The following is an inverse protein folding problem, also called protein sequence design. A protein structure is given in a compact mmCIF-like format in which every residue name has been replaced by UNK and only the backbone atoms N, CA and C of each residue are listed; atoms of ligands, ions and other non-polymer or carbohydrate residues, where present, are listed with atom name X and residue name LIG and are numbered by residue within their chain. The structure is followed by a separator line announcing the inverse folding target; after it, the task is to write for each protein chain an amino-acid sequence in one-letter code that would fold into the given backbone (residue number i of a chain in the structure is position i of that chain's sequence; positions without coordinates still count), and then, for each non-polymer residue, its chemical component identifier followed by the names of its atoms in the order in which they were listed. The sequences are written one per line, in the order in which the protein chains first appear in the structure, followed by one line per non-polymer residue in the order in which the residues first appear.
data_IF_892068984452
#
_entry.id   IF_892068984452
#
_cell.length_a   1.000
_cell.length_b   1.000
_cell.length_c   1.000
_cell.angle_alpha   90.00
_cell.angle_beta   90.00
_cell.angle_gamma   90.00
#
_symmetry.space_group_name_H-M   'P 1'
#
loop_
_entity.id
_entity.type
_entity.pdbx_description
1 polymer ?
#
# COMPACT_ATOMS: atom_id res chain seq x y z
N UNK A 1 -35.59 5.46 5.86
CA UNK A 1 -34.68 6.65 5.44
C UNK A 1 -33.47 5.45 5.31
N UNK A 2 -32.92 5.19 3.80
CA UNK A 2 -31.34 4.49 3.88
C UNK A 2 -30.17 5.66 3.96
N UNK A 3 -29.82 5.17 5.42
CA UNK A 3 -28.53 5.80 5.20
C UNK A 3 -27.90 5.77 3.64
N UNK A 4 -27.53 6.70 3.25
CA UNK A 4 -26.85 6.91 2.38
C UNK A 4 -25.20 6.66 2.93
N UNK A 5 -24.48 5.41 2.27
CA UNK A 5 -23.24 5.64 2.61
C UNK A 5 -22.17 6.68 2.17
N UNK A 6 -21.89 7.54 3.31
CA UNK A 6 -21.40 8.79 3.06
C UNK A 6 -19.77 8.11 2.37
N UNK A 7 -19.49 8.28 1.07
CA UNK A 7 -18.26 8.35 0.57
C UNK A 7 -16.88 9.35 1.25
N UNK A 8 -16.70 9.10 2.38
CA UNK A 8 -15.66 9.94 2.88
C UNK A 8 -14.42 10.34 2.02
N UNK A 9 -13.92 11.42 1.07
CA UNK A 9 -13.25 10.86 0.30
C UNK A 9 -11.79 11.78 1.05
N UNK A 10 -11.00 10.84 1.19
CA UNK A 10 -10.08 11.32 2.01
C UNK A 10 -8.50 10.85 0.95
N UNK A 11 -7.48 12.29 0.64
CA UNK A 11 -6.75 13.02 0.15
C UNK A 11 -5.23 13.02 0.73
N UNK A 12 -4.39 12.58 0.92
CA UNK A 12 -2.95 12.55 1.95
C UNK A 12 -2.29 12.95 0.79
N UNK A 13 -1.79 14.33 1.00
CA UNK A 13 -0.37 14.69 0.90
C UNK A 13 0.60 15.02 0.97
N UNK A 14 1.71 14.96 0.68
CA UNK A 14 3.15 14.81 1.04
C UNK A 14 4.36 15.74 0.14
N UNK A 15 4.57 17.14 0.45
CA UNK A 15 5.41 17.75 -0.42
C UNK A 15 6.19 18.75 0.64
N UNK A 16 7.47 18.44 0.96
CA UNK A 16 8.78 19.31 1.57
C UNK A 16 8.41 18.90 3.01
N UNK A 17 8.40 19.86 3.62
CA UNK A 17 8.08 20.00 5.09
C UNK A 17 6.21 19.68 5.17
N UNK A 18 5.41 19.47 4.74
CA UNK A 18 4.08 19.95 4.29
C UNK A 18 3.54 18.33 4.38
N UNK A 19 2.85 17.90 5.03
CA UNK A 19 1.97 16.81 5.02
C UNK A 19 0.79 17.05 5.47
N UNK A 20 -0.21 16.93 5.06
CA UNK A 20 -1.95 17.14 4.90
C UNK A 20 -3.03 15.56 4.42
N UNK A 21 -3.85 15.56 5.64
CA UNK A 21 -4.72 15.20 5.09
C UNK A 21 -5.93 15.92 4.74
N UNK A 22 -6.56 15.66 3.93
CA UNK A 22 -7.74 16.89 3.15
C UNK A 22 -8.78 15.61 2.79
N UNK A 23 -10.07 16.21 3.48
CA UNK A 23 -11.14 15.25 2.65
C UNK A 23 -12.18 16.60 2.51
N UNK A 24 -12.64 15.83 1.44
CA UNK A 24 -13.80 16.63 0.64
C UNK A 24 -15.28 16.07 0.94
N UNK A 25 -16.00 16.68 1.50
CA UNK A 25 -17.05 16.63 1.93
C UNK A 25 -18.27 16.83 0.10
N UNK A 26 -18.70 15.89 -0.64
CA UNK A 26 -19.24 16.48 -1.99
C UNK A 26 -20.50 16.93 -1.87
N UNK A 27 -21.21 16.58 -0.80
CA UNK A 27 -22.74 16.80 -0.56
C UNK A 27 -22.61 18.38 -0.20
N UNK A 28 -21.62 19.02 0.47
CA UNK A 28 -21.45 20.73 1.03
C UNK A 28 -20.58 21.70 -0.05
N UNK A 29 -19.91 20.66 -0.83
CA UNK A 29 -18.91 21.31 -1.79
C UNK A 29 -17.47 21.57 -0.58
N UNK A 30 -17.37 20.74 0.45
CA UNK A 30 -16.37 21.65 1.39
C UNK A 30 -15.05 20.63 1.59
N UNK A 31 -14.01 21.86 1.35
CA UNK A 31 -12.48 21.05 2.16
C UNK A 31 -12.56 21.29 3.49
N UNK A 32 -12.02 20.06 4.15
CA UNK A 32 -11.51 20.48 5.63
C UNK A 32 -10.11 19.66 5.53
N UNK A 33 -9.02 20.33 6.30
CA UNK A 33 -7.95 19.44 6.13
C UNK A 33 -7.11 19.77 8.06
N UNK A 34 -6.50 18.28 7.90
CA UNK A 34 -5.50 18.80 9.32
C UNK A 34 -3.88 18.26 8.73
N UNK A 35 -3.06 18.96 9.63
CA UNK A 35 -1.66 18.51 9.56
C UNK A 35 -1.33 17.08 9.77
N UNK A 36 -0.26 16.84 8.76
CA UNK A 36 0.11 15.43 8.82
C UNK A 36 1.50 15.88 9.85
N UNK A 37 2.65 14.70 10.34
CA UNK A 37 3.82 15.09 10.91
C UNK A 37 4.28 14.39 9.26
N UNK A 38 5.87 15.38 9.01
CA UNK A 38 6.52 14.90 8.03
C UNK A 38 8.37 14.30 8.59
N UNK A 39 8.74 13.17 8.45
CA UNK A 39 9.53 12.42 9.12
C UNK A 39 10.44 13.18 7.92
N UNK A 40 11.90 14.23 8.86
CA UNK A 40 13.17 15.02 8.16
C UNK A 40 14.32 13.94 7.48
N UNK A 41 13.81 13.02 7.05
CA UNK A 41 14.42 12.07 5.91
C UNK A 41 13.89 12.40 4.81
N UNK A 42 12.65 12.52 4.45
CA UNK A 42 11.94 12.35 3.26
C UNK A 42 11.50 13.96 3.10
N UNK A 43 11.48 14.75 4.12
CA UNK A 43 11.24 16.37 3.69
C UNK A 43 11.80 16.93 2.75
N UNK A 44 13.85 16.72 2.83
CA UNK A 44 14.13 17.07 1.38
C UNK A 44 13.98 17.07 -0.21
N UNK A 45 13.49 15.48 0.30
CA UNK A 45 13.70 15.03 -1.09
C UNK A 45 12.26 14.91 -1.57
N UNK A 46 12.80 15.34 -3.80
CA UNK A 46 11.53 15.24 -4.28
C UNK A 46 11.57 13.91 -5.65
N UNK A 47 10.62 14.31 -6.22
CA UNK A 47 10.51 13.39 -7.46
C UNK A 47 10.87 11.41 -7.16
N UNK A 48 10.43 11.46 -5.84
CA UNK A 48 10.28 10.30 -5.33
C UNK A 48 8.94 9.09 -6.02
N UNK A 49 9.22 8.39 -6.25
CA UNK A 49 7.76 7.50 -6.44
C UNK A 49 7.58 6.84 -5.29
N UNK A 50 5.74 7.03 -5.41
CA UNK A 50 5.22 6.50 -4.09
C UNK A 50 4.11 4.89 -4.35
N UNK A 51 3.94 4.58 -3.35
CA UNK A 51 2.28 3.60 -3.17
C UNK A 51 1.56 3.55 -2.72
N UNK A 52 0.18 3.32 -2.35
CA UNK A 52 -0.41 3.19 -1.33
C UNK A 52 -0.86 1.57 -1.10
N UNK A 53 -0.15 1.33 -0.44
CA UNK A 53 -0.96 -0.82 0.04
C UNK A 53 -1.68 -0.43 1.32
N UNK A 54 -2.97 -0.94 1.65
CA UNK A 54 -3.74 -0.79 2.89
C UNK A 54 -3.75 0.80 3.29
N UNK A 55 -3.41 0.56 4.25
CA UNK A 55 -3.21 1.63 5.32
C UNK A 55 -1.86 2.10 5.34
N UNK A 56 -0.62 1.79 4.59
CA UNK A 56 0.50 2.42 4.29
C UNK A 56 0.71 2.71 2.75
N UNK A 57 1.83 3.93 2.88
CA UNK A 57 1.82 4.62 2.00
C UNK A 57 3.79 4.05 1.68
N UNK A 58 4.23 3.39 0.52
CA UNK A 58 5.77 3.34 0.55
C UNK A 58 5.96 4.53 -0.53
N UNK A 59 7.35 4.92 0.06
CA UNK A 59 7.86 6.07 -0.85
C UNK A 59 9.85 5.23 -1.25
N UNK A 60 10.08 5.79 -2.69
CA UNK A 60 11.02 5.38 -3.25
C UNK A 60 12.07 5.77 -3.92
N UNK A 61 13.00 5.84 -3.07
CA UNK A 61 14.32 6.67 -3.64
C UNK A 61 13.77 8.11 -3.71
N UNK A 62 13.94 9.20 -5.14
CA UNK A 62 14.00 10.60 -4.66
C UNK A 62 15.57 11.13 -5.12
N UNK A 63 15.16 12.47 -5.13
CA UNK A 63 16.51 13.49 -5.28
C UNK A 63 16.47 14.70 -4.46
N UNK A 64 17.86 15.08 -3.87
CA UNK A 64 17.94 15.99 -2.74
C UNK A 64 19.38 15.96 -3.27
N UNK A 65 19.53 17.62 -2.94
CA UNK A 65 21.53 18.20 -2.38
C UNK A 65 22.14 17.63 -3.87
N UNK A 66 21.42 17.77 -5.07
CA UNK A 66 22.09 16.96 -5.90
C UNK A 66 22.52 15.64 -5.94
N UNK A 67 22.28 15.09 -5.48
CA UNK A 67 22.32 13.51 -5.18
C UNK A 67 20.96 12.51 -5.06
N UNK A 68 21.37 11.80 -6.36
CA UNK A 68 20.03 10.93 -6.14
C UNK A 68 19.41 9.58 -4.94
N UNK A 69 18.49 9.44 -4.17
CA UNK A 69 18.20 8.85 -3.37
C UNK A 69 18.06 7.27 -3.19
N UNK A 70 18.34 6.35 -3.10
CA UNK A 70 18.33 5.10 -2.50
C UNK A 70 17.08 4.40 -1.44
N UNK A 71 16.91 5.07 -0.79
CA UNK A 71 15.92 5.29 0.73
C UNK A 71 14.82 5.01 0.21
N UNK A 72 14.18 3.92 1.17
CA UNK A 72 12.90 3.62 1.07
C UNK A 72 11.71 3.74 2.48
N UNK A 73 11.26 4.57 2.49
CA UNK A 73 10.35 5.36 3.66
C UNK A 73 8.60 4.75 3.35
N UNK A 74 8.71 4.22 4.59
CA UNK A 74 6.69 4.03 5.10
C UNK A 74 6.10 5.05 5.79
N UNK A 75 5.04 5.58 5.58
CA UNK A 75 3.84 6.21 6.44
C UNK A 75 2.84 5.43 6.65
N UNK A 76 2.40 5.18 8.18
CA UNK A 76 1.11 4.26 8.21
C UNK A 76 0.03 5.31 8.48
N UNK A 77 -0.92 5.54 8.07
CA UNK A 77 -1.86 5.93 7.99
C UNK A 77 -3.00 5.69 9.27
N UNK A 78 -2.81 4.66 9.52
CA UNK A 78 -3.52 4.07 10.83
C UNK A 78 -2.64 4.83 12.17
N UNK A 79 -1.78 4.35 12.10
CA UNK A 79 -0.63 4.97 13.37
C UNK A 79 -0.16 6.29 13.14
N UNK A 80 -0.29 7.07 12.14
CA UNK A 80 0.28 8.61 11.81
C UNK A 80 1.65 8.67 12.23
N UNK A 81 2.48 7.72 11.39
CA UNK A 81 3.98 7.48 12.47
C UNK A 81 4.77 7.25 10.42
N UNK A 82 5.82 7.72 10.71
CA UNK A 82 6.74 7.87 9.59
C UNK A 82 7.78 6.49 10.06
N UNK A 83 7.92 5.55 9.32
CA UNK A 83 9.53 4.91 9.24
C UNK A 83 10.34 4.94 8.11
N UNK A 84 11.95 4.90 8.53
CA UNK A 84 12.93 4.88 7.59
C UNK A 84 13.35 3.60 7.48
N UNK A 85 13.52 2.60 6.62
CA UNK A 85 14.01 1.59 6.24
C UNK A 85 15.47 1.30 6.31
N UNK A 86 16.44 0.45 6.63
CA UNK A 86 17.41 0.32 6.67
C UNK A 86 18.07 0.10 5.34
N UNK A 87 17.09 -1.32 4.86
CA UNK A 87 17.41 -1.59 3.47
C UNK A 87 16.92 -0.51 2.44
N UNK A 88 17.85 -0.44 1.37
CA UNK A 88 17.31 0.42 0.42
C UNK A 88 16.93 0.12 -0.93
N UNK A 89 16.93 0.60 -1.97
CA UNK A 89 16.99 0.22 -3.19
C UNK A 89 18.48 -0.10 -3.68
N UNK A 90 18.80 -1.10 -4.37
CA UNK A 90 19.79 -1.00 -5.29
C UNK A 90 20.89 -0.24 -5.83
N UNK A 91 19.95 0.30 -6.91
CA UNK A 91 20.45 1.93 -7.33
C UNK A 91 19.26 3.04 -7.33
N UNK A 92 19.97 4.41 -7.01
CA UNK A 92 19.29 5.38 -6.34
C UNK A 92 19.06 5.60 -7.75
N UNK A 93 17.59 6.56 -7.63
CA UNK A 93 16.60 6.89 -8.69
C UNK A 93 15.56 7.88 -8.17
N UNK A 94 15.25 8.72 -9.52
CA UNK A 94 13.77 9.15 -9.21
C UNK A 94 12.96 10.02 -10.48
N UNK A 95 12.19 10.43 -10.09
CA UNK A 95 11.28 10.86 -11.32
C UNK A 95 10.71 9.36 -12.30
N UNK A 96 10.63 8.45 -10.90
CA UNK A 96 10.27 6.87 -11.23
C UNK A 96 8.52 6.61 -11.03
N UNK A 97 7.35 5.39 -11.32
CA UNK A 97 6.81 5.35 -10.90
C UNK A 97 6.49 4.12 -10.30
N UNK A 98 5.69 3.88 -9.01
CA UNK A 98 5.76 2.50 -8.45
C UNK A 98 4.07 2.69 -8.76
N UNK A 99 4.05 0.98 -9.05
CA UNK A 99 2.61 0.10 -8.89
C UNK A 99 2.84 -0.90 -8.42
N UNK A 100 1.77 -0.89 -7.60
CA UNK A 100 1.52 -2.45 -6.58
C UNK A 100 0.88 -3.54 -7.13
N UNK A 101 0.89 -4.41 -7.29
CA UNK A 101 0.71 -6.08 -8.33
C UNK A 101 -0.10 -6.68 -6.59
N UNK A 102 -1.58 -6.88 -6.80
CA UNK A 102 -2.13 -7.59 -5.66
C UNK A 102 -1.79 -9.29 -6.32
N UNK A 103 -1.46 -9.38 -7.77
CA UNK A 103 -1.57 -11.40 -7.73
C UNK A 103 -0.44 -11.80 -7.28
N UNK A 104 0.48 -10.82 -7.18
CA UNK A 104 2.28 -11.31 -7.03
C UNK A 104 2.58 -10.97 -5.84
N UNK A 105 1.80 -9.76 -5.39
CA UNK A 105 2.26 -9.08 -3.82
C UNK A 105 3.69 -8.49 -3.79
N UNK A 106 3.57 -7.83 -5.24
CA UNK A 106 5.17 -7.49 -5.57
C UNK A 106 4.85 -5.62 -5.81
N UNK A 107 5.78 -4.70 -5.53
CA UNK A 107 5.95 -3.09 -5.88
C UNK A 107 6.65 -3.09 -6.74
N UNK A 108 6.17 -2.74 -8.30
CA UNK A 108 7.01 -2.27 -9.64
C UNK A 108 7.70 -1.33 -9.53
N UNK A 109 8.75 -0.81 -9.63
CA UNK A 109 9.15 0.42 -9.70
C UNK A 109 9.96 0.98 -11.65
N UNK A 110 8.99 1.77 -12.07
CA UNK A 110 9.78 1.16 -13.28
C UNK A 110 9.70 3.23 -13.91
N UNK A 111 11.04 2.89 -14.73
CA UNK A 111 11.11 4.36 -15.81
C UNK A 111 12.23 4.99 -14.75
N UNK A 112 12.26 6.10 -14.79
CA UNK A 112 12.92 7.19 -13.94
C UNK A 112 14.35 7.82 -14.48
N UNK A 113 15.14 8.23 -13.65
CA UNK A 113 16.35 8.88 -13.99
C UNK A 113 17.40 7.89 -13.05
N UNK A 114 18.61 7.98 -13.34
CA UNK A 114 19.92 7.37 -12.91
C UNK A 114 20.59 8.48 -11.84
N UNK A 115 21.78 7.70 -11.61
CA UNK A 115 22.86 8.94 -10.83
C UNK A 115 23.55 9.95 -11.68
N UNK A 116 23.37 10.24 -13.10
CA UNK A 116 23.80 10.97 -13.90
C UNK A 116 22.81 12.22 -14.65
N UNK A 117 21.72 11.14 -14.26
CA UNK A 117 20.66 12.03 -14.74
C UNK A 117 20.07 11.47 -15.95
N UNK A 118 20.52 10.40 -16.74
CA UNK A 118 20.23 9.64 -17.17
C UNK A 118 18.92 9.30 -17.68
N UNK A 119 17.56 9.23 -18.69
CA UNK A 119 16.38 8.46 -18.64
C UNK A 119 17.03 7.32 -18.91
N UNK A 120 15.82 6.68 -18.05
CA UNK A 120 16.43 5.54 -17.61
C UNK A 120 14.98 4.21 -17.98
N UNK A 121 14.91 3.14 -18.96
CA UNK A 121 13.95 2.14 -18.81
C UNK A 121 13.81 0.95 -18.01
N UNK A 122 14.18 1.72 -17.06
CA UNK A 122 14.62 0.38 -15.47
C UNK A 122 13.18 0.21 -15.32
N UNK A 123 12.79 -1.53 -14.94
CA UNK A 123 12.17 -1.86 -14.00
C UNK A 123 12.65 -2.79 -12.71
N UNK A 124 12.06 -1.97 -11.66
CA UNK A 124 12.59 -3.12 -10.81
C UNK A 124 11.29 -3.92 -9.72
N UNK A 125 11.61 -4.82 -9.60
CA UNK A 125 10.15 -5.36 -8.53
C UNK A 125 11.18 -5.56 -7.13
N UNK A 126 10.28 -5.40 -6.09
CA UNK A 126 10.33 -5.63 -4.75
C UNK A 126 9.33 -6.54 -4.41
N UNK A 127 9.28 -7.62 -2.95
CA UNK A 127 8.20 -8.11 -2.64
C UNK A 127 8.09 -7.20 -1.51
N UNK A 128 6.46 -7.21 -0.93
CA UNK A 128 5.50 -6.09 -0.06
C UNK A 128 6.28 -6.87 1.50
N UNK A 129 6.65 -8.14 1.12
CA UNK A 129 6.84 -9.02 2.85
C UNK A 129 8.60 -8.21 2.92
N UNK A 130 9.13 -7.68 1.89
CA UNK A 130 10.62 -7.44 2.48
C UNK A 130 10.74 -6.52 3.51
N UNK A 131 9.72 -5.44 3.06
CA UNK A 131 9.21 -3.97 3.78
C UNK A 131 8.11 -4.42 4.74
N UNK A 132 6.87 -4.75 5.00
CA UNK A 132 5.78 -5.04 5.76
C UNK A 132 5.53 -6.17 5.30
N UNK A 133 5.31 -7.22 6.46
CA UNK A 133 4.73 -8.64 6.33
C UNK A 133 3.06 -8.60 6.06
N UNK A 134 3.01 -7.62 7.48
CA UNK A 134 1.41 -7.40 7.74
C UNK A 134 1.17 -6.57 6.95
N UNK A 135 1.67 -6.07 5.53
CA UNK A 135 0.80 -5.88 4.35
C UNK A 135 0.51 -6.70 3.59
N UNK A 136 0.77 -7.92 3.54
CA UNK A 136 0.12 -9.33 2.86
C UNK A 136 -1.25 -8.97 2.75
N UNK A 137 -1.41 -9.00 1.30
CA UNK A 137 -2.67 -8.99 0.22
C UNK A 137 -2.72 -11.07 0.23
N UNK A 138 -3.39 -11.38 0.68
CA UNK A 138 -3.39 -13.13 0.58
C UNK A 138 -4.49 -13.61 -0.50
N UNK A 139 -4.01 -13.76 -1.92
CA UNK A 139 -4.48 -13.96 -2.58
C UNK A 139 -5.93 -14.72 -2.54
N UNK A 140 -7.16 -14.78 -3.09
CA UNK A 140 -7.98 -15.36 -3.31
C UNK A 140 -7.56 -16.71 -3.56
N UNK A 141 -7.22 -17.25 -4.11
CA UNK A 141 -5.96 -18.47 -4.53
C UNK A 141 -5.70 -19.12 -3.12
N UNK A 142 -4.58 -18.54 -2.71
CA UNK A 142 -3.54 -18.19 -1.34
C UNK A 142 -4.48 -18.34 -0.31
N UNK A 143 -5.25 -17.59 -0.07
CA UNK A 143 -6.77 -18.57 1.12
C UNK A 143 -7.61 -19.15 0.80
N UNK A 144 -7.69 -19.74 -0.25
CA UNK A 144 -8.07 -20.74 -0.84
C UNK A 144 -7.84 -22.33 -0.50
N UNK A 145 -5.88 -21.95 -0.80
CA UNK A 145 -5.03 -22.95 -0.31
C UNK A 145 -4.66 -23.41 1.11
N UNK A 146 -4.73 -22.15 2.41
CA UNK A 146 -4.15 -21.76 2.96
C UNK A 146 -5.42 -22.74 3.75
N UNK A 147 -6.79 -22.04 3.44
CA UNK A 147 -8.31 -23.28 4.05
C UNK A 147 -8.52 -24.58 3.77
N UNK A 148 -7.81 -24.69 2.63
CA UNK A 148 -7.77 -26.32 2.28
C UNK A 148 -6.85 -26.97 2.95
N UNK A 149 -5.76 -26.53 3.11
CA UNK A 149 -4.90 -27.39 4.00
C UNK A 149 -4.92 -27.14 5.42
N UNK A 150 -5.46 -26.05 6.40
CA UNK A 150 -5.95 -26.11 7.66
C UNK A 150 -6.84 -26.99 7.80
N UNK A 151 -7.69 -27.29 6.93
CA UNK A 151 -9.31 -27.95 7.09
C UNK A 151 -8.66 -29.89 6.91
N UNK A 152 -7.67 -30.17 6.33
CA UNK A 152 -6.90 -31.64 5.87
C UNK A 152 -6.01 -30.83 7.20
N UNK A 153 -5.51 -30.92 8.04
CA UNK A 153 -4.11 -31.03 9.10
C UNK A 153 -5.25 -30.42 10.01
N UNK A 154 -6.46 -29.91 10.02
CA UNK A 154 -7.03 -29.57 11.77
C UNK A 154 -7.74 -31.00 11.78
N UNK A 155 -8.31 -32.25 10.93
CA UNK A 155 -9.12 -33.15 10.36
C UNK A 155 -10.48 -32.84 10.47
N UNK A 156 -11.09 -31.80 10.36
CA UNK A 156 -12.00 -30.87 10.50
C UNK A 156 -12.80 -31.54 9.64
N UNK A 157 -13.94 -32.82 10.23
CA UNK A 157 -14.81 -32.94 9.40
C UNK A 157 -15.64 -32.48 8.97
N UNK A 158 -16.08 -31.51 7.58
CA UNK A 158 -16.96 -30.46 7.11
C UNK A 158 -17.71 -31.08 6.64
N UNK A 159 -18.29 -32.56 7.27
CA UNK A 159 -19.43 -33.13 6.51
C UNK A 159 -20.85 -32.62 7.32
N UNK A 160 -20.25 -31.82 8.37
CA UNK A 160 -21.50 -31.32 8.69
C UNK A 160 -22.22 -29.74 8.27
N UNK A 161 -21.12 -29.15 7.05
CA UNK A 161 -21.56 -28.09 6.31
C UNK A 161 -22.00 -28.23 5.76
N UNK A 162 -22.07 -29.49 4.77
CA UNK A 162 -22.47 -29.94 3.36
C UNK A 162 -24.04 -30.52 4.15
N UNK A 163 -24.05 -30.47 5.24
CA UNK A 163 -25.37 -31.09 5.73
C UNK A 163 -26.38 -30.20 6.54
N UNK A 164 -25.65 -29.20 6.35
CA UNK A 164 -26.56 -27.75 6.99
C UNK A 164 -26.57 -26.94 5.76
N UNK A 165 -25.85 -26.88 4.80
CA UNK A 165 -25.95 -26.33 3.65
C UNK A 165 -27.53 -27.08 2.87
N UNK A 166 -27.66 -28.19 2.82
CA UNK A 166 -29.04 -28.87 3.01
C UNK A 166 -29.82 -28.60 3.38
N UNK A 167 -30.19 -28.72 4.73
CA UNK A 167 -30.82 -28.33 5.84
C UNK A 167 -31.46 -26.78 5.32
N UNK A 168 -30.38 -25.95 5.31
CA UNK A 168 -30.51 -24.34 4.54
C UNK A 168 -31.46 -24.28 3.40
N UNK A 169 -31.23 -24.88 2.22
CA UNK A 169 -31.74 -25.19 1.60
C UNK A 169 -33.25 -25.60 1.09
N UNK A 170 -33.58 -26.21 2.35
CA UNK A 170 -34.99 -27.25 2.38
C UNK A 170 -35.62 -25.89 3.23
N UNK A 171 -35.05 -25.11 4.57
CA UNK A 171 -36.09 -24.34 4.83
C UNK A 171 -36.47 -22.84 4.46
N UNK A 172 -35.23 -22.57 3.26
CA UNK A 172 -35.52 -21.23 2.39
C UNK A 172 -36.64 -21.16 1.26
N UNK A 173 -37.90 -22.08 1.01
CA UNK A 173 -38.78 -21.81 0.32
C UNK A 173 -39.84 -21.49 1.74
#
# INVERSE_FOLDING_TARGET
MKEKNKQHHQLLLFKQNAGLSIEYDEDNNTFQFHKLPVCDDIAPLYYYAYVCINDAIFFFGGYSNFTYSKSVHKYSIRENKWMTFQNTLPNPLCHCAAIWSEEDNHIHIIGGQDNKGKIISTHMKTNVRVWDPSQLVYSKNDTKFIIKYLIRISEIKLGWIDDFDKIIIKYSR
#
